data_IF_660246673956
#
_entry.id   IF_660246673956
#
_cell.length_a   1.000
_cell.length_b   1.000
_cell.length_c   1.000
_cell.angle_alpha   90.00
_cell.angle_beta   90.00
_cell.angle_gamma   90.00
#
_symmetry.space_group_name_H-M   'P 1'
#
loop_
_entity.id
_entity.type
_entity.pdbx_description
1 polymer ?
#
# COMPACT_ATOMS: atom_id res chain seq x y z
N UNK A 1 -16.99 19.86 1.16
CA UNK A 1 -16.23 18.63 0.85
C UNK A 1 -14.75 18.98 0.26
N UNK A 2 -14.85 19.73 -1.25
CA UNK A 2 -13.38 19.51 -1.87
C UNK A 2 -12.49 20.68 -1.20
N UNK A 3 -12.18 21.33 -0.20
CA UNK A 3 -11.94 22.06 0.64
C UNK A 3 -11.34 21.09 1.71
N UNK A 4 -12.02 20.42 2.54
CA UNK A 4 -11.37 19.04 3.29
C UNK A 4 -10.41 17.84 2.67
N UNK A 5 -10.39 17.60 1.57
CA UNK A 5 -9.46 16.71 0.39
C UNK A 5 -8.72 17.82 0.24
N UNK A 6 -8.53 18.88 -0.43
CA UNK A 6 -7.04 19.45 -0.60
C UNK A 6 -6.54 19.81 0.46
N UNK A 7 -6.78 20.25 1.94
CA UNK A 7 -6.19 20.02 2.93
C UNK A 7 -5.84 19.18 3.31
N UNK A 8 -6.53 17.70 3.49
CA UNK A 8 -5.76 16.10 3.58
C UNK A 8 -4.67 16.02 2.70
N UNK A 9 -4.80 16.44 1.59
CA UNK A 9 -3.87 16.31 0.40
C UNK A 9 -2.43 16.81 0.44
N UNK A 10 -2.58 18.13 1.69
CA UNK A 10 -1.61 18.95 2.02
C UNK A 10 -0.94 18.60 3.13
N UNK A 11 -1.87 17.59 4.02
CA UNK A 11 -0.96 17.13 4.98
C UNK A 11 -0.41 15.75 4.38
N UNK A 12 -1.33 14.85 3.74
CA UNK A 12 -0.34 13.78 3.29
C UNK A 12 0.58 13.97 2.69
N UNK A 13 0.96 15.33 1.66
CA UNK A 13 2.41 15.67 1.03
C UNK A 13 3.64 16.32 2.49
N UNK A 14 3.12 16.82 3.30
CA UNK A 14 4.15 16.52 3.98
C UNK A 14 5.00 15.65 4.92
N UNK A 15 3.85 14.66 4.86
CA UNK A 15 4.08 13.21 5.21
C UNK A 15 5.08 12.31 4.08
N UNK A 16 4.30 12.69 3.18
CA UNK A 16 5.86 11.73 2.14
C UNK A 16 6.57 12.79 1.86
N UNK A 17 6.57 13.93 2.12
CA UNK A 17 8.06 14.77 1.91
C UNK A 17 8.73 14.18 3.17
N UNK A 18 8.94 13.65 4.41
CA UNK A 18 9.64 13.38 5.35
C UNK A 18 9.95 12.16 5.01
N UNK A 19 9.10 11.40 4.55
CA UNK A 19 9.55 10.01 4.20
C UNK A 19 10.32 9.63 3.21
N UNK A 20 10.34 10.23 1.97
CA UNK A 20 10.88 10.88 1.24
C UNK A 20 12.21 11.09 1.48
N UNK A 21 12.31 11.77 2.42
CA UNK A 21 14.07 12.74 3.07
C UNK A 21 14.46 11.30 3.95
N UNK A 22 13.58 10.78 4.76
CA UNK A 22 13.98 9.58 5.44
C UNK A 22 14.30 8.18 4.21
N UNK A 23 13.79 8.06 3.43
CA UNK A 23 14.20 7.38 2.34
C UNK A 23 15.64 7.41 1.78
N UNK A 24 15.66 8.80 1.43
CA UNK A 24 16.84 9.01 0.45
C UNK A 24 18.21 9.02 1.38
N UNK A 25 18.34 9.45 2.50
CA UNK A 25 19.30 9.27 3.68
C UNK A 25 19.77 7.88 3.63
N UNK A 26 18.42 7.09 3.54
CA UNK A 26 18.88 5.68 3.73
C UNK A 26 18.83 5.02 2.88
N UNK A 27 19.15 5.64 1.79
CA UNK A 27 19.48 4.62 0.30
C UNK A 27 17.95 3.58 0.23
N UNK A 28 16.81 3.80 0.49
CA UNK A 28 15.93 3.50 0.20
C UNK A 28 15.21 3.73 -0.93
N UNK A 29 14.90 3.02 -1.95
CA UNK A 29 14.34 3.02 -3.10
C UNK A 29 12.62 2.29 -3.31
N UNK A 30 11.50 3.72 -3.55
CA UNK A 30 10.40 3.05 -3.33
C UNK A 30 9.72 3.68 -4.61
N UNK A 31 8.48 3.51 -4.72
CA UNK A 31 7.45 3.85 -5.76
C UNK A 31 6.35 4.43 -5.57
N UNK A 32 5.88 5.39 -5.52
CA UNK A 32 4.08 5.80 -5.83
C UNK A 32 3.79 4.36 -6.34
N UNK A 33 2.42 3.98 -5.98
CA UNK A 33 1.71 2.89 -6.65
C UNK A 33 0.57 3.44 -6.59
N UNK A 34 -0.76 2.45 -8.14
CA UNK A 34 -1.77 2.72 -8.10
C UNK A 34 -2.51 3.84 -8.32
N UNK A 35 -3.23 4.44 -7.56
CA UNK A 35 -4.05 5.80 -7.77
C UNK A 35 -2.87 6.85 -8.08
N UNK A 36 -1.98 6.92 -6.76
CA UNK A 36 -0.90 8.01 -6.39
C UNK A 36 -0.28 7.96 -7.87
N UNK A 37 0.30 6.65 -7.90
CA UNK A 37 0.94 6.85 -9.78
C UNK A 37 0.10 7.38 -10.88
N UNK A 38 -1.26 7.11 -11.10
CA UNK A 38 -1.95 7.79 -11.82
C UNK A 38 -2.05 9.48 -11.24
N UNK A 39 -1.72 9.68 -10.34
CA UNK A 39 -2.37 11.55 -9.82
C UNK A 39 -0.73 11.62 -10.68
N UNK A 40 0.20 11.18 -10.29
CA UNK A 40 1.51 11.96 -10.29
C UNK A 40 1.55 12.00 -11.88
N UNK A 41 1.36 11.56 -12.76
CA UNK A 41 1.40 11.02 -13.88
C UNK A 41 0.56 11.81 -15.02
N UNK A 42 -1.09 12.15 -14.63
CA UNK A 42 -2.06 12.55 -14.96
C UNK A 42 -2.40 13.55 -14.85
N UNK A 43 -1.80 14.29 -13.36
CA UNK A 43 -2.50 15.66 -12.70
C UNK A 43 -1.19 16.08 -12.37
N UNK A 44 -0.19 15.64 -12.01
CA UNK A 44 0.88 16.05 -11.58
C UNK A 44 0.88 16.40 -10.30
N UNK A 45 -0.04 15.51 -9.17
CA UNK A 45 -0.09 16.26 -7.89
C UNK A 45 -1.34 14.70 -7.78
N UNK A 46 -1.96 14.90 -7.11
CA UNK A 46 -3.34 14.18 -6.31
C UNK A 46 -3.88 13.87 -7.38
N UNK A 47 -4.99 12.82 -7.08
CA UNK A 47 -6.23 12.95 -8.05
C UNK A 47 -7.06 13.48 -7.57
N UNK A 48 -7.73 14.59 -7.77
CA UNK A 48 -8.88 15.63 -7.05
C UNK A 48 -9.38 15.35 -6.31
N UNK A 49 -10.33 14.18 -5.88
CA UNK A 49 -10.94 13.21 -5.14
C UNK A 49 -10.09 12.25 -4.29
N UNK A 50 -8.98 11.70 -4.50
CA UNK A 50 -8.23 10.87 -3.52
C UNK A 50 -8.28 11.72 -2.08
N UNK A 51 -7.90 10.30 -1.61
CA UNK A 51 -8.06 10.97 0.16
C UNK A 51 -6.69 10.04 0.83
N UNK A 52 -6.34 9.52 -0.02
CA UNK A 52 -4.67 8.77 0.35
C UNK A 52 -3.42 8.89 -0.44
N UNK A 53 -2.70 8.21 -0.03
CA UNK A 53 -1.29 8.26 -0.78
C UNK A 53 -0.98 6.76 -0.57
N UNK A 54 -0.37 6.11 -1.05
CA UNK A 54 0.20 4.90 -1.49
C UNK A 54 1.46 4.62 -1.97
N UNK A 55 2.77 3.99 -1.18
CA UNK A 55 4.13 3.64 -1.55
C UNK A 55 4.08 2.22 -1.49
N UNK A 56 4.86 1.88 -2.39
CA UNK A 56 5.43 0.65 -2.11
C UNK A 56 7.01 0.27 -2.73
N UNK A 57 7.38 -0.92 -1.79
CA UNK A 57 9.24 -0.95 -2.08
C UNK A 57 9.40 -2.08 -2.31
N UNK A 58 10.40 -2.76 -3.07
CA UNK A 58 10.97 -3.93 -3.02
C UNK A 58 10.61 -4.70 -1.19
N UNK A 59 10.70 -5.90 -1.30
CA UNK A 59 10.82 -6.65 0.01
C UNK A 59 12.41 -6.49 1.04
N UNK A 60 13.50 -5.92 0.02
CA UNK A 60 14.37 -6.05 0.39
C UNK A 60 14.50 -4.35 1.26
N UNK A 61 14.33 -3.35 0.83
CA UNK A 61 14.03 -1.80 1.05
C UNK A 61 12.57 -1.69 1.94
N UNK A 62 11.61 -2.42 1.70
CA UNK A 62 10.66 -2.81 2.88
C UNK A 62 10.86 -3.03 3.80
N UNK A 63 12.04 -4.11 4.10
CA UNK A 63 12.63 -4.64 5.31
C UNK A 63 13.73 -3.65 6.14
N UNK A 64 14.25 -2.84 4.89
CA UNK A 64 15.17 -1.80 5.44
C UNK A 64 14.57 -0.51 6.40
N UNK A 65 13.08 -0.47 5.52
CA UNK A 65 12.42 0.71 5.75
C UNK A 65 11.92 0.53 7.68
N UNK A 66 11.15 -0.56 7.68
CA UNK A 66 10.91 -0.92 8.78
C UNK A 66 11.79 -1.06 9.72
N UNK A 67 13.05 -1.03 9.89
CA UNK A 67 14.31 -1.08 10.59
C UNK A 67 14.64 0.49 10.83
N UNK A 68 14.64 1.42 9.68
CA UNK A 68 14.96 2.93 9.94
C UNK A 68 13.53 3.66 10.69
N UNK A 69 12.61 2.93 10.41
CA UNK A 69 11.26 3.93 10.92
C UNK A 69 11.68 3.78 12.64
N UNK A 70 12.26 2.48 12.66
CA UNK A 70 12.18 1.92 13.98
C UNK A 70 12.90 2.75 14.89
N UNK A 71 14.34 2.84 13.92
CA UNK A 71 15.46 3.50 14.82
C UNK A 71 15.64 5.77 14.54
N UNK A 72 15.06 5.84 13.07
CA UNK A 72 15.61 6.97 13.11
C UNK A 72 14.07 8.21 12.78
N UNK A 73 13.01 7.65 12.75
CA UNK A 73 11.51 8.41 12.29
C UNK A 73 11.15 9.55 13.54
N UNK A 74 11.06 10.39 13.46
CA UNK A 74 10.66 11.39 14.66
C UNK A 74 9.23 10.55 15.33
N UNK A 75 9.83 10.10 16.34
CA UNK A 75 8.26 8.93 17.40
C UNK A 75 7.31 10.43 17.63
N UNK A 76 7.86 11.68 18.29
CA UNK A 76 6.91 12.85 18.32
C UNK A 76 5.54 13.26 17.27
N UNK A 77 6.46 12.85 16.11
CA UNK A 77 5.36 13.69 14.98
C UNK A 77 4.74 12.53 14.84
N UNK A 78 5.18 11.55 14.48
CA UNK A 78 4.88 10.02 13.70
C UNK A 78 4.44 9.00 14.56
N UNK A 79 3.49 8.22 14.45
CA UNK A 79 3.15 6.75 14.79
C UNK A 79 3.30 5.79 13.27
N UNK A 80 4.26 4.60 13.17
CA UNK A 80 4.79 3.78 13.03
C UNK A 80 3.87 2.74 12.65
N UNK A 81 3.12 2.11 12.22
CA UNK A 81 1.52 0.92 12.44
C UNK A 81 2.68 -0.07 11.76
N UNK A 82 3.85 -0.95 12.34
CA UNK A 82 4.08 -1.75 11.40
C UNK A 82 2.99 -3.30 11.04
N UNK A 83 3.29 -3.85 10.08
CA UNK A 83 2.29 -4.52 9.64
C UNK A 83 2.43 -5.91 9.96
N UNK A 84 1.53 -6.72 10.10
CA UNK A 84 1.61 -8.07 11.27
C UNK A 84 2.72 -7.47 12.33
N UNK A 85 2.63 -6.71 12.92
CA UNK A 85 2.99 -6.53 14.35
C UNK A 85 1.88 -5.46 15.18
N UNK A 86 1.43 -4.52 14.48
CA UNK A 86 0.77 -3.46 15.28
C UNK A 86 -0.76 -4.02 14.44
N UNK A 87 -0.89 -4.30 13.39
CA UNK A 87 -2.17 -4.41 12.95
C UNK A 87 -1.86 -6.12 11.81
N UNK A 88 -3.30 -6.79 11.63
CA UNK A 88 -3.29 -7.76 11.19
C UNK A 88 -2.39 -8.16 9.31
N UNK A 89 -2.58 -6.52 8.66
CA UNK A 89 -2.25 -6.95 7.19
C UNK A 89 -1.07 -6.84 6.90
N UNK A 90 -0.47 -7.37 5.85
CA UNK A 90 1.19 -7.13 5.41
C UNK A 90 1.60 -6.30 4.62
N UNK A 91 1.21 -4.90 5.24
CA UNK A 91 1.82 -3.78 4.85
C UNK A 91 1.60 -2.46 6.03
N UNK A 92 2.68 -1.78 6.50
CA UNK A 92 2.59 -0.13 6.87
C UNK A 92 2.06 0.94 6.79
N UNK A 93 1.87 1.22 7.84
CA UNK A 93 1.33 3.13 8.10
C UNK A 93 2.52 3.66 8.82
N UNK A 94 2.62 4.37 8.07
CA UNK A 94 3.48 6.02 8.47
C UNK A 94 2.01 7.23 8.99
N UNK A 95 1.47 7.36 10.53
CA UNK A 95 0.65 8.15 10.65
C UNK A 95 0.96 9.19 11.39
N UNK A 96 0.56 10.55 10.54
CA UNK A 96 1.28 11.51 11.71
C UNK A 96 0.22 11.84 13.20
N UNK A 97 0.85 11.71 14.15
CA UNK A 97 0.13 12.61 15.41
C UNK A 97 -0.68 13.45 15.34
N UNK A 98 -1.58 13.48 16.55
CA UNK A 98 -2.77 14.86 17.12
C UNK A 98 -3.13 14.89 15.39
N UNK A 99 -3.41 14.22 14.67
CA UNK A 99 -4.31 13.66 13.65
C UNK A 99 -5.14 12.92 13.95
N UNK A 100 -6.22 12.70 13.11
CA UNK A 100 -7.41 11.66 13.12
C UNK A 100 -7.80 11.40 11.91
N UNK A 101 -8.02 10.35 10.99
CA UNK A 101 -8.50 10.00 9.85
C UNK A 101 -9.78 9.20 10.54
N UNK A 102 -10.78 8.75 10.12
CA UNK A 102 -12.08 8.01 10.20
C UNK A 102 -12.05 6.91 9.16
N UNK A 103 -11.62 5.88 9.29
CA UNK A 103 -11.53 4.89 8.17
C UNK A 103 -12.70 3.88 8.78
N UNK A 104 -13.41 3.39 7.53
CA UNK A 104 -14.49 2.54 7.83
C UNK A 104 -14.26 1.25 9.01
N UNK A 105 -13.02 0.94 8.67
CA UNK A 105 -12.43 -0.63 8.71
C UNK A 105 -11.05 -0.35 9.61
N UNK A 106 -10.63 0.31 10.92
CA UNK A 106 -9.92 1.48 11.28
C UNK A 106 -8.75 -0.03 11.77
N UNK A 107 -9.42 -1.14 11.98
CA UNK A 107 -8.64 -2.61 12.73
C UNK A 107 -8.31 -2.56 14.03
N UNK A 108 -8.99 -1.93 14.81
CA UNK A 108 -8.95 -2.06 15.74
C UNK A 108 -7.68 -1.08 16.64
N UNK A 109 -7.65 0.00 15.82
CA UNK A 109 -6.23 0.91 16.46
C UNK A 109 -6.82 1.61 17.32
N UNK A 110 -6.20 2.42 18.40
CA UNK A 110 -6.76 3.08 19.30
C UNK A 110 -6.37 4.48 19.04
N UNK A 111 -7.87 5.36 19.38
CA UNK A 111 -8.20 6.71 18.63
C UNK A 111 -6.45 7.70 18.64
N UNK A 112 -5.97 7.78 19.48
CA UNK A 112 -4.93 8.35 19.31
C UNK A 112 -3.57 7.90 17.93
N UNK A 113 -4.06 6.85 17.81
CA UNK A 113 -2.77 6.27 16.51
C UNK A 113 -3.57 6.39 15.29
N UNK A 114 -4.85 6.58 15.17
CA UNK A 114 -5.49 6.71 13.78
C UNK A 114 -5.10 7.97 12.86
N UNK A 115 -4.00 8.84 13.32
CA UNK A 115 -3.36 9.45 11.92
C UNK A 115 -4.00 9.90 11.24
N UNK A 116 -3.58 10.85 10.14
CA UNK A 116 -3.89 10.79 8.78
C UNK A 116 -2.01 10.08 8.47
N UNK A 117 -2.57 9.41 7.14
CA UNK A 117 -1.18 8.37 7.06
C UNK A 117 -0.67 8.61 5.48
N UNK A 118 0.21 7.77 5.33
CA UNK A 118 0.93 7.13 4.10
C UNK A 118 0.44 5.65 4.50
N UNK A 119 0.38 4.79 3.56
CA UNK A 119 -0.08 3.23 3.35
C UNK A 119 1.59 2.82 2.22
N UNK A 120 2.40 2.13 3.04
CA UNK A 120 3.61 1.08 2.74
C UNK A 120 3.50 -0.32 2.61
N UNK A 121 3.60 -0.28 1.29
CA UNK A 121 3.13 -1.69 0.49
C UNK A 121 4.36 -2.33 0.23
N UNK A 122 4.45 -3.41 0.15
CA UNK A 122 5.70 -4.38 -0.21
C UNK A 122 5.43 -5.26 -1.56
N UNK A 123 6.15 -5.42 -2.59
CA UNK A 123 6.36 -6.61 -3.53
C UNK A 123 7.07 -7.36 -2.96
N UNK A 124 6.49 -8.33 -3.44
CA UNK A 124 7.56 -10.22 -3.22
C UNK A 124 7.84 -10.35 -4.40
N UNK A 125 9.21 -11.13 -4.55
CA UNK A 125 9.39 -11.84 -5.67
C UNK A 125 8.65 -13.09 -6.16
N UNK A 126 8.21 -13.36 -7.30
CA UNK A 126 7.74 -14.45 -8.13
C UNK A 126 8.48 -14.39 -9.10
N UNK A 127 8.77 -15.94 -8.90
CA UNK A 127 9.75 -17.04 -10.07
C UNK A 127 9.23 -16.61 -11.47
N UNK A 128 8.08 -16.99 -11.55
CA UNK A 128 7.36 -16.94 -13.13
C UNK A 128 6.09 -16.64 -13.08
N UNK A 129 5.20 -16.44 -14.28
CA UNK A 129 3.68 -16.35 -14.42
C UNK A 129 3.39 -17.40 -14.58
N UNK A 130 3.72 -18.68 -14.23
CA UNK A 130 3.35 -20.13 -14.69
C UNK A 130 2.56 -20.99 -12.94
N UNK A 131 2.83 -22.30 -13.09
CA UNK A 131 2.29 -22.53 -12.21
C UNK A 131 2.85 -22.45 -10.90
N UNK A 132 4.62 -22.00 -11.08
CA UNK A 132 4.78 -21.72 -9.27
C UNK A 132 4.03 -20.17 -9.17
N UNK A 133 4.51 -19.24 -9.87
CA UNK A 133 3.55 -17.61 -9.82
C UNK A 133 2.18 -17.76 -9.36
N UNK A 134 1.76 -19.15 -9.95
CA UNK A 134 -0.18 -19.18 -9.48
C UNK A 134 -0.52 -19.91 -8.08
N UNK A 135 0.58 -20.87 -7.70
CA UNK A 135 0.84 -21.11 -6.38
C UNK A 135 0.63 -20.10 -5.43
N UNK A 136 1.92 -19.47 -5.35
CA UNK A 136 2.31 -18.35 -5.06
C UNK A 136 1.08 -17.08 -4.71
N UNK A 137 0.71 -17.10 -5.19
CA UNK A 137 -0.47 -16.10 -5.48
C UNK A 137 -1.85 -16.39 -4.74
N UNK A 138 -2.17 -17.66 -5.15
CA UNK A 138 -3.17 -18.32 -4.38
C UNK A 138 -2.84 -18.38 -3.11
N UNK A 139 -1.51 -19.13 -2.60
CA UNK A 139 -1.36 -18.66 -1.07
C UNK A 139 -1.17 -17.49 -0.59
N UNK A 140 -0.76 -16.51 -1.30
CA UNK A 140 -1.04 -14.94 -0.73
C UNK A 140 -2.31 -14.74 -0.38
N UNK A 141 -3.37 -14.81 -1.37
CA UNK A 141 -4.73 -14.42 -1.54
C UNK A 141 -5.31 -15.52 -0.47
N UNK A 142 -5.09 -16.72 -0.30
CA UNK A 142 -5.77 -17.00 1.13
C UNK A 142 -5.40 -16.75 2.25
N UNK A 143 -4.28 -16.31 2.54
CA UNK A 143 -3.53 -15.73 3.28
C UNK A 143 -4.09 -14.43 3.85
N UNK A 144 -4.35 -13.47 2.69
CA UNK A 144 -5.18 -12.30 2.76
C UNK A 144 -6.31 -12.36 3.25
N UNK A 145 -7.32 -13.69 2.94
CA UNK A 145 -8.61 -13.47 2.94
C UNK A 145 -8.64 -13.90 4.60
N UNK A 146 -7.49 -14.58 5.39
CA UNK A 146 -6.97 -14.87 7.00
C UNK A 146 -7.24 -13.28 7.82
N UNK A 147 -5.90 -12.83 7.34
CA UNK A 147 -5.52 -11.37 7.57
C UNK A 147 -6.78 -10.18 7.62
N UNK A 148 -7.70 -10.30 6.85
CA UNK A 148 -8.69 -9.54 6.45
C UNK A 148 -9.73 -10.50 7.51
N UNK A 149 -10.29 -11.88 7.34
CA UNK A 149 -11.06 -12.15 8.33
C UNK A 149 -10.56 -12.11 10.03
N UNK A 150 -9.47 -11.00 10.29
CA UNK A 150 -8.87 -11.04 11.73
C UNK A 150 -9.14 -9.66 12.17
N UNK A 151 -9.75 -8.70 10.81
CA UNK A 151 -10.05 -7.80 11.11
C UNK A 151 -11.48 -7.76 11.21
N UNK A 152 -12.06 -6.62 11.57
CA UNK A 152 -13.72 -6.80 12.18
C UNK A 152 -14.11 -6.06 10.82
N UNK A 153 -13.85 -6.94 9.72
CA UNK A 153 -14.87 -6.56 8.45
C UNK A 153 -16.03 -6.32 8.24
N UNK A 154 -17.14 -5.42 8.37
CA UNK A 154 -18.41 -5.40 8.51
C UNK A 154 -19.05 -4.89 6.92
N UNK A 155 -17.95 -4.69 5.89
CA UNK A 155 -18.25 -3.89 4.66
C UNK A 155 -18.25 -4.92 3.27
N UNK A 156 -18.01 -6.31 3.76
CA UNK A 156 -17.47 -7.64 2.58
C UNK A 156 -18.41 -7.61 2.62
N UNK A 157 -19.02 -7.99 0.61
CA UNK A 157 -19.60 -8.78 0.38
C UNK A 157 -20.11 -10.08 0.67
N UNK A 158 -21.12 -10.89 0.31
CA UNK A 158 -21.21 -11.77 1.03
C UNK A 158 -20.25 -13.33 0.59
N UNK A 159 -19.96 -12.87 -0.68
CA UNK A 159 -18.56 -13.85 -1.47
C UNK A 159 -17.69 -14.49 -0.39
N UNK A 160 -17.37 -13.11 -0.01
CA UNK A 160 -15.95 -12.41 0.92
C UNK A 160 -15.72 -12.88 1.92
N UNK A 161 -17.17 -12.46 2.80
CA UNK A 161 -17.71 -12.93 4.13
C UNK A 161 -17.02 -14.71 3.54
N UNK A 162 -18.06 -15.39 3.25
CA UNK A 162 -17.61 -17.01 3.48
C UNK A 162 -16.39 -17.58 2.98
N UNK A 163 -15.37 -16.74 2.23
CA UNK A 163 -14.28 -16.48 1.72
C UNK A 163 -13.58 -16.43 3.42
N UNK A 164 -13.66 -15.36 3.96
CA UNK A 164 -12.96 -15.51 5.04
C UNK A 164 -13.63 -16.08 6.40
N UNK A 165 -14.82 -16.97 6.43
CA UNK A 165 -15.27 -17.82 7.17
C UNK A 165 -14.38 -19.32 6.80
N UNK A 166 -14.27 -19.28 5.70
CA UNK A 166 -13.25 -20.70 5.19
C UNK A 166 -11.87 -20.65 5.81
N UNK A 167 -11.24 -19.44 6.03
CA UNK A 167 -9.76 -18.80 5.86
C UNK A 167 -9.98 -18.91 7.51
N UNK A 168 -10.73 -19.19 8.81
CA UNK A 168 -10.30 -19.68 9.96
C UNK A 168 -9.56 -20.89 10.19
N UNK A 169 -9.21 -21.99 9.48
CA UNK A 169 -8.38 -23.22 9.16
C UNK A 169 -7.07 -22.74 9.48
N UNK A 170 -6.78 -21.57 8.97
CA UNK A 170 -5.56 -20.63 9.31
C UNK A 170 -5.59 -20.13 10.34
N UNK A 171 -6.44 -20.39 11.65
CA UNK A 171 -6.25 -19.62 12.58
C UNK A 171 -5.45 -21.01 13.28
N UNK A 172 -4.86 -22.52 12.88
CA UNK A 172 -3.82 -23.01 13.12
C UNK A 172 -2.69 -22.57 12.63
N UNK A 173 -1.40 -21.81 13.66
CA UNK A 173 -0.26 -21.60 13.56
C UNK A 173 0.31 -21.86 12.09
N UNK A 174 0.29 -23.60 12.51
CA UNK A 174 0.98 -24.06 11.56
C UNK A 174 0.25 -23.68 10.14
N UNK A 175 -0.74 -24.00 9.54
CA UNK A 175 -0.96 -23.81 8.27
C UNK A 175 -1.15 -22.01 8.18
N UNK A 176 -1.24 -21.45 9.37
CA UNK A 176 -0.52 -19.95 8.94
C UNK A 176 0.60 -19.64 8.44
N UNK A 177 1.58 -20.34 9.13
CA UNK A 177 2.61 -20.32 8.58
C UNK A 177 3.53 -20.78 6.93
N UNK A 178 2.36 -22.20 7.02
CA UNK A 178 2.76 -22.84 5.97
C UNK A 178 2.25 -21.68 4.53
N UNK A 179 0.78 -21.15 4.38
CA UNK A 179 0.58 -20.47 3.38
C UNK A 179 1.30 -18.60 3.31
N UNK A 180 2.03 -18.47 4.44
CA UNK A 180 2.87 -17.14 4.75
C UNK A 180 4.14 -17.37 4.23
N UNK A 181 4.52 -18.92 4.42
CA UNK A 181 5.85 -19.34 3.72
C UNK A 181 5.94 -19.36 2.40
N UNK A 182 4.78 -19.88 1.50
CA UNK A 182 4.77 -20.21 0.02
C UNK A 182 5.16 -18.38 -0.26
N UNK A 183 3.89 -17.87 0.29
CA UNK A 183 3.57 -16.23 -0.27
C UNK A 183 4.74 -15.42 -0.56
N UNK A 184 5.88 -15.70 0.45
CA UNK A 184 7.32 -15.02 0.91
C UNK A 184 8.30 -16.20 0.21
N UNK A 185 7.89 -17.03 -0.82
CA UNK A 185 9.54 -18.10 -0.89
C UNK A 185 10.39 -17.51 -1.27
N UNK A 186 10.15 -16.54 -2.13
CA UNK A 186 11.04 -16.19 -3.31
C UNK A 186 11.54 -15.03 -3.06
N UNK A 187 11.48 -14.25 -1.34
CA UNK A 187 11.60 -13.10 -1.21
C UNK A 187 13.91 -12.55 -1.20
N UNK A 188 14.21 -14.01 -0.87
CA UNK A 188 15.93 -13.99 -0.63
C UNK A 188 16.22 -14.67 -2.15
N UNK A 189 15.77 -14.09 -3.25
CA UNK A 189 16.29 -14.50 -5.04
C UNK A 189 15.85 -13.64 -5.84
N UNK A 190 16.54 -13.27 -6.25
CA UNK A 190 16.65 -12.76 -7.78
C UNK A 190 15.68 -13.57 -8.86
N UNK A 191 14.28 -12.81 -9.32
CA UNK A 191 13.91 -13.33 -9.82
C UNK A 191 12.98 -12.24 -11.03
N UNK A 192 12.51 -12.83 -11.95
CA UNK A 192 12.09 -11.81 -13.31
C UNK A 192 10.89 -10.76 -12.81
N UNK A 193 10.25 -11.05 -12.20
CA UNK A 193 9.30 -10.70 -11.73
C UNK A 193 8.74 -9.85 -10.45
N UNK A 194 8.07 -9.16 -9.85
CA UNK A 194 7.24 -8.45 -8.80
C UNK A 194 5.88 -8.94 -8.83
N UNK A 195 5.52 -9.39 -7.41
CA UNK A 195 4.41 -9.86 -7.35
C UNK A 195 3.41 -8.60 -5.89
N UNK A 196 2.44 -7.65 -6.33
CA UNK A 196 1.86 -6.87 -5.65
C UNK A 196 0.47 -7.88 -5.52
N UNK A 197 0.33 -8.48 -4.31
CA UNK A 197 -0.84 -9.56 -3.77
C UNK A 197 -1.47 -8.74 -2.78
N UNK A 198 -1.36 -8.41 -1.95
CA UNK A 198 -1.95 -7.18 -0.88
C UNK A 198 -2.85 -6.29 -1.12
N UNK A 199 -2.47 -5.72 -1.99
CA UNK A 199 -3.45 -4.70 -2.83
C UNK A 199 -4.58 -4.96 -3.37
N UNK A 200 -6.12 -4.21 -3.82
CA UNK A 200 -7.01 -4.37 -4.90
C UNK A 200 -6.06 -4.79 -6.09
N UNK A 201 -5.22 -5.90 -6.29
CA UNK A 201 -5.04 -6.80 -7.48
C UNK A 201 -6.07 -8.06 -7.82
N UNK A 202 -5.37 -8.55 -9.16
CA UNK A 202 -6.11 -9.79 -9.81
C UNK A 202 -4.92 -10.18 -10.24
N UNK A 203 -4.92 -11.84 -11.11
CA UNK A 203 -3.72 -12.43 -11.45
C UNK A 203 -2.86 -11.87 -12.23
N UNK A 204 -3.84 -11.31 -13.39
CA UNK A 204 -3.01 -10.27 -14.81
C UNK A 204 -2.48 -9.33 -14.64
N UNK A 205 -2.76 -8.24 -13.48
CA UNK A 205 -1.89 -7.05 -12.64
C UNK A 205 -1.15 -7.21 -11.55
N UNK A 206 -1.54 -8.13 -10.70
CA UNK A 206 -1.14 -8.34 -9.41
C UNK A 206 0.83 -8.72 -10.16
N UNK A 207 0.66 -9.69 -10.99
CA UNK A 207 2.58 -9.61 -11.16
C UNK A 207 2.93 -8.94 -12.49
N UNK A 208 4.28 -8.49 -12.31
CA UNK A 208 4.81 -7.28 -13.23
C UNK A 208 6.30 -7.42 -13.48
N UNK A 209 6.87 -7.46 -14.65
CA UNK A 209 8.31 -7.80 -14.64
C UNK A 209 8.87 -6.80 -13.63
N UNK A 210 9.99 -7.26 -13.38
CA UNK A 210 11.30 -6.13 -12.56
C UNK A 210 11.60 -4.91 -13.07
N UNK A 211 12.10 -5.07 -14.46
CA UNK A 211 12.46 -4.03 -15.63
C UNK A 211 11.36 -3.28 -15.38
N UNK A 212 10.11 -2.96 -15.07
CA UNK A 212 8.72 -2.18 -15.23
C UNK A 212 9.34 -1.31 -13.99
N UNK A 213 9.69 -1.91 -13.11
CA UNK A 213 9.74 -1.27 -11.75
C UNK A 213 10.79 -0.23 -12.08
N UNK A 214 12.06 -1.47 -12.18
CA UNK A 214 13.64 -0.79 -12.53
C UNK A 214 14.35 -0.22 -12.00
N UNK A 215 14.49 1.03 -11.68
CA UNK A 215 15.47 2.72 -11.21
C UNK A 215 14.33 3.61 -11.23
N UNK A 216 14.05 3.71 -9.40
CA UNK A 216 12.71 4.51 -9.35
C UNK A 216 13.39 6.13 -10.52
N UNK A 217 12.41 6.97 -11.08
CA UNK A 217 11.80 8.15 -12.06
C UNK A 217 11.42 8.85 -11.12
N UNK A 218 11.78 10.15 -10.78
CA UNK A 218 11.29 11.31 -10.27
C UNK A 218 10.58 12.16 -11.09
N UNK A 219 9.43 11.69 -11.18
CA UNK A 219 8.39 12.86 -11.89
C UNK A 219 7.79 14.39 -10.71
N UNK A 220 7.34 15.20 -11.12
CA UNK A 220 6.72 16.36 -10.37
C UNK A 220 5.51 15.91 -9.83
N UNK A 221 5.56 15.81 -8.53
CA UNK A 221 4.09 16.02 -7.94
C UNK A 221 3.67 17.29 -7.19
N UNK A 222 2.87 17.62 -6.90
CA UNK A 222 2.35 19.26 -6.24
C UNK A 222 3.35 19.89 -6.45
N UNK A 223 3.95 20.04 -5.04
CA UNK A 223 5.53 21.66 -4.78
C UNK A 223 6.93 20.28 -4.79
N UNK A 224 6.73 19.17 -5.12
CA UNK A 224 7.58 18.13 -4.68
C UNK A 224 8.28 17.10 -6.22
N UNK A 225 9.46 16.56 -6.06
CA UNK A 225 9.52 15.24 -6.99
C UNK A 225 8.82 14.00 -5.85
N UNK A 226 8.32 12.97 -6.66
CA UNK A 226 8.23 11.77 -6.24
C UNK A 226 8.65 10.50 -6.88
N UNK A 227 8.68 9.35 -6.48
CA UNK A 227 9.42 8.67 -7.57
C UNK A 227 8.42 7.52 -7.93
N UNK A 228 8.40 7.16 -9.44
CA UNK A 228 7.73 6.24 -10.00
C UNK A 228 8.35 5.08 -10.79
N UNK A 229 7.70 4.08 -11.22
CA UNK A 229 8.25 3.12 -12.02
C UNK A 229 9.22 3.51 -13.41
N UNK A 230 10.48 3.14 -13.48
CA UNK A 230 11.27 3.27 -14.38
C UNK A 230 10.47 3.28 -15.88
N UNK A 231 9.37 2.33 -15.94
CA UNK A 231 8.57 2.26 -16.93
C UNK A 231 7.13 2.28 -16.78
N UNK A 232 6.75 3.60 -16.36
CA UNK A 232 5.72 3.83 -15.52
C UNK A 232 4.25 3.46 -16.86
N UNK A 233 4.67 4.05 -17.77
CA UNK A 233 3.23 3.81 -18.84
C UNK A 233 3.12 2.76 -19.21
N UNK A 234 4.38 1.48 -19.68
CA UNK A 234 3.71 0.17 -19.56
C UNK A 234 3.11 -0.40 -17.78
N UNK A 235 3.65 0.46 -17.02
CA UNK A 235 2.96 -0.28 -15.30
C UNK A 235 1.60 0.14 -15.34
N UNK A 236 1.44 1.74 -15.85
CA UNK A 236 0.05 2.08 -15.35
C UNK A 236 -0.71 1.29 -16.69
N UNK A 237 -0.29 1.18 -17.78
CA UNK A 237 -1.02 0.35 -18.71
C UNK A 237 -1.54 -1.22 -18.56
N UNK A 238 -0.18 -1.44 -18.08
CA UNK A 238 -0.66 -3.08 -17.75
C UNK A 238 -2.26 -3.50 -16.36
N UNK A 239 -1.44 -2.14 -15.46
CA UNK A 239 -2.55 -2.01 -14.13
C UNK A 239 -4.39 -1.56 -14.56
N UNK A 240 -3.92 -0.91 -15.57
CA UNK A 240 -5.29 0.04 -15.44
C UNK A 240 -5.65 0.23 -16.73
N UNK A 241 -4.82 -0.30 -17.76
CA UNK A 241 -5.27 0.11 -19.50
C UNK A 241 -5.44 1.51 -19.70
N UNK A 242 -6.63 1.66 -20.32
CA UNK A 242 -6.67 3.16 -20.71
C UNK A 242 -6.62 4.36 -19.33
N UNK A 243 -5.75 4.17 -18.88
CA UNK A 243 -5.33 5.38 -17.19
C UNK A 243 -5.51 6.73 -17.44
N UNK A 244 -5.73 7.04 -18.73
CA UNK A 244 -5.74 8.48 -18.89
C UNK A 244 -7.39 9.34 -18.65
N UNK A 245 -8.12 8.09 -19.65
CA UNK A 245 -9.71 8.39 -19.14
C UNK A 245 -9.74 8.43 -17.81
N UNK A 246 -10.58 9.58 -17.31
CA UNK A 246 -11.32 9.76 -16.38
C UNK A 246 -12.39 8.92 -16.46
N UNK A 247 -12.92 8.26 -14.79
CA UNK A 247 -13.75 7.20 -14.60
C UNK A 247 -15.13 8.16 -14.44
N UNK A 248 -16.33 7.81 -14.67
CA UNK A 248 -17.78 8.64 -14.74
C UNK A 248 -17.61 9.02 -13.14
N UNK A 249 -18.08 10.35 -13.29
CA UNK A 249 -18.58 11.28 -12.25
C UNK A 249 -19.03 10.93 -10.94
N UNK A 250 -19.72 9.97 -11.24
CA UNK A 250 -20.40 9.41 -9.95
C UNK A 250 -19.34 8.35 -8.96
N UNK A 251 -17.91 8.08 -9.53
CA UNK A 251 -16.96 6.77 -9.25
C UNK A 251 -15.81 8.19 -8.73
N UNK A 252 -15.84 9.53 -9.10
CA UNK A 252 -15.09 9.94 -8.27
C UNK A 252 -15.17 10.69 -7.15
N UNK A 253 -15.36 9.73 -6.20
CA UNK A 253 -15.39 9.95 -4.85
C UNK A 253 -13.64 9.61 -4.09
N UNK A 254 -13.53 9.69 -2.97
CA UNK A 254 -12.69 9.34 -2.27
C UNK A 254 -13.12 8.06 -1.28
N UNK A 255 -11.99 7.12 -1.10
CA UNK A 255 -12.61 5.56 -0.93
C UNK A 255 -12.01 5.54 0.50
N UNK A 256 -11.67 6.21 1.19
CA UNK A 256 -11.09 6.06 2.79
C UNK A 256 -11.56 6.61 4.07
N UNK A 257 -11.40 7.63 3.42
CA UNK A 257 -11.86 8.72 4.67
C UNK A 257 -13.08 9.11 4.76
N UNK A 258 -13.69 8.92 6.29
CA UNK A 258 -14.81 9.22 6.37
C UNK A 258 -15.57 10.57 6.82
N UNK A 259 -14.44 10.99 7.92
CA UNK A 259 -14.32 11.72 8.63
C UNK A 259 -12.89 12.11 9.11
N UNK A 260 -12.64 13.36 9.11
CA UNK A 260 -10.77 13.72 9.20
C UNK A 260 -10.91 14.65 10.05
N UNK A 261 -10.28 14.58 11.27
CA UNK A 261 -10.00 15.48 12.36
C UNK A 261 -8.77 16.01 11.80
N UNK A 262 -7.62 17.33 11.79
CA UNK A 262 -6.66 18.04 11.42
C UNK A 262 -6.13 18.06 12.61
N UNK A 263 -6.49 18.11 13.75
CA UNK A 263 -5.69 19.11 15.16
C UNK A 263 -4.70 19.94 14.97
N UNK A 264 -3.89 19.83 15.74
CA UNK A 264 -2.67 21.29 15.68
C UNK A 264 -1.30 21.03 15.27
N UNK A 265 -1.20 19.71 14.82
CA UNK A 265 0.15 19.51 14.23
C UNK A 265 0.99 20.29 13.24
#
# INVERSE_FOLDING_TARGET
>A
MENVVKHLQRVILGIITDIDALCQKNSIDYYLVGGSTIGAVRHKGFIPWDDDLDIIMTHANYEKFIKVCNEQLDREKYYFQEGRKDWPLNYSKVRLRHTRIEELEDGGITPENQGIFVDVFKLDHVPDRNFRGKWQYFCAKVWLAYMLSCRTYTSASSKKKWIMRGSKLLRIKCVEHFFQRQAELYNNRETEYYGFFYGRTNWKNAIISCRVYGKPTYVDFESIKLPVQECVHEYLTQTFGDYMKLPPEKERIGLHALNVDFGDY
#
